data_IF_759545018673
#
_entry.id   IF_759545018673
#
_cell.length_a   1.000
_cell.length_b   1.000
_cell.length_c   1.000
_cell.angle_alpha   90.00
_cell.angle_beta   90.00
_cell.angle_gamma   90.00
#
_symmetry.space_group_name_H-M   'P 1'
#
loop_
_entity.id
_entity.type
_entity.pdbx_description
1 polymer ?
#
# COMPACT_ATOMS: atom_id res chain seq x y z
N UNK A 1 -7.56 4.69 -9.58
CA UNK A 1 -6.29 4.79 -8.64
C UNK A 1 -6.42 6.23 -8.72
N UNK A 2 -6.92 6.96 -9.90
CA UNK A 2 -6.22 8.38 -10.07
C UNK A 2 -5.88 9.66 -8.70
N UNK A 3 -6.19 9.05 -7.63
CA UNK A 3 -6.05 10.17 -6.24
C UNK A 3 -4.61 9.63 -6.29
N UNK A 4 -4.26 8.05 -6.10
CA UNK A 4 -2.65 7.39 -5.88
C UNK A 4 -1.79 8.29 -6.58
N UNK A 5 -2.25 8.98 -7.87
CA UNK A 5 -1.10 9.60 -8.68
C UNK A 5 -1.05 11.29 -8.61
N UNK A 6 -1.61 11.78 -7.64
CA UNK A 6 -1.55 12.96 -7.40
C UNK A 6 -0.02 13.66 -6.47
N UNK A 7 0.37 14.58 -6.98
CA UNK A 7 1.27 15.22 -6.49
C UNK A 7 1.64 15.60 -4.87
N UNK A 8 0.30 15.50 -4.53
CA UNK A 8 -0.07 15.96 -2.94
C UNK A 8 -0.29 14.62 -2.34
N UNK A 9 1.37 14.25 -1.25
CA UNK A 9 1.47 13.52 -0.39
C UNK A 9 0.45 12.65 0.36
N UNK A 10 0.03 14.06 0.98
CA UNK A 10 -1.45 14.06 1.64
C UNK A 10 -2.85 13.28 1.12
N UNK A 11 -2.97 13.93 -0.34
CA UNK A 11 -3.83 13.53 -0.54
C UNK A 11 -3.90 12.06 -0.81
N UNK A 12 -2.83 11.63 -1.36
CA UNK A 12 -2.17 10.24 -1.67
C UNK A 12 -2.35 9.15 -0.40
N UNK A 13 -1.84 9.75 0.78
CA UNK A 13 -2.07 8.89 1.80
C UNK A 13 -3.00 8.94 2.30
N UNK A 14 -3.69 9.67 2.44
CA UNK A 14 -5.23 9.61 3.00
C UNK A 14 -6.44 8.89 1.86
N UNK A 15 -5.82 9.10 0.51
CA UNK A 15 -6.24 8.12 -0.20
C UNK A 15 -6.41 6.42 -0.27
N UNK A 16 -4.82 6.07 0.51
CA UNK A 16 -4.37 4.76 0.80
C UNK A 16 -5.13 4.33 2.12
N UNK A 17 -5.28 5.38 2.91
CA UNK A 17 -5.87 4.98 4.09
C UNK A 17 -7.35 4.54 4.13
N UNK A 18 -8.29 5.76 3.77
CA UNK A 18 -9.45 5.21 3.32
C UNK A 18 -9.67 4.08 2.33
N UNK A 19 -8.65 3.80 0.96
CA UNK A 19 -9.00 2.67 0.16
C UNK A 19 -8.52 1.20 1.36
N UNK A 20 -7.79 1.55 2.28
CA UNK A 20 -7.54 0.28 3.37
C UNK A 20 -8.86 0.17 4.30
N UNK A 21 -9.82 0.86 4.49
CA UNK A 21 -10.81 0.20 4.72
C UNK A 21 -11.74 -0.20 3.92
N UNK A 22 -11.37 -0.13 2.67
CA UNK A 22 -12.65 -0.50 1.94
C UNK A 22 -12.47 -1.74 1.25
N UNK A 23 -11.20 -2.29 1.71
CA UNK A 23 -10.43 -3.83 1.70
C UNK A 23 -10.98 -4.73 2.33
N UNK A 24 -12.20 -4.30 3.51
CA UNK A 24 -12.46 -5.13 4.42
C UNK A 24 -13.49 -6.10 3.38
N UNK A 25 -14.24 -5.12 2.10
CA UNK A 25 -14.91 -5.25 1.24
C UNK A 25 -14.02 -7.15 0.40
N UNK A 26 -14.68 -8.18 0.32
CA UNK A 26 -14.17 -8.96 -0.12
C UNK A 26 -14.08 -8.79 -1.92
N UNK A 27 -15.19 -8.04 -2.40
CA UNK A 27 -15.03 -7.61 -3.52
C UNK A 27 -14.19 -6.73 -4.16
N UNK A 28 -13.48 -6.05 -3.40
CA UNK A 28 -12.53 -4.50 -3.31
C UNK A 28 -11.27 -5.19 -3.40
N UNK A 29 -11.07 -6.12 -2.32
CA UNK A 29 -9.70 -6.51 -2.43
C UNK A 29 -9.66 -7.82 -3.90
N UNK A 30 -10.50 -8.55 -4.27
CA UNK A 30 -10.26 -8.94 -5.61
C UNK A 30 -10.38 -8.32 -6.36
N UNK A 31 -10.87 -7.30 -6.55
CA UNK A 31 -10.41 -6.25 -7.78
C UNK A 31 -9.51 -5.85 -7.64
N UNK A 32 -8.74 -5.11 -6.83
CA UNK A 32 -7.70 -4.77 -6.35
C UNK A 32 -6.07 -5.88 -6.85
N UNK A 33 -6.32 -6.98 -6.06
CA UNK A 33 -5.40 -8.08 -6.47
C UNK A 33 -5.35 -8.28 -8.35
N UNK A 34 -6.07 -7.90 -9.02
CA UNK A 34 -5.95 -7.40 -10.60
C UNK A 34 -5.34 -6.68 -10.70
N UNK A 35 -4.56 -6.13 -10.17
CA UNK A 35 -4.22 -4.55 -10.97
C UNK A 35 -2.69 -4.66 -9.89
N UNK A 36 -1.67 -4.00 -10.45
CA UNK A 36 -0.16 -3.75 -9.72
C UNK A 36 -0.37 -2.91 -8.47
N UNK A 37 -1.48 -2.62 -8.21
CA UNK A 37 -1.73 -2.04 -6.50
C UNK A 37 -0.50 -1.95 -5.62
N UNK A 38 0.17 -3.57 -5.35
CA UNK A 38 1.13 -4.00 -4.15
C UNK A 38 2.70 -3.21 -5.23
N UNK A 39 2.61 -3.04 -6.24
CA UNK A 39 4.00 -1.97 -7.07
C UNK A 39 3.97 -0.94 -6.29
N UNK A 40 2.70 -0.84 -6.64
CA UNK A 40 2.71 1.03 -6.87
C UNK A 40 2.90 1.44 -5.32
N UNK A 41 2.06 0.93 -4.44
CA UNK A 41 2.31 1.43 -3.03
C UNK A 41 3.63 0.74 -2.29
N UNK A 42 4.06 -0.04 -2.74
CA UNK A 42 5.33 -0.23 -2.37
C UNK A 42 6.63 1.36 -2.89
N UNK A 43 6.20 1.63 -4.29
CA UNK A 43 6.90 3.02 -4.40
C UNK A 43 6.61 3.92 -3.76
N UNK A 44 5.48 4.00 -3.48
CA UNK A 44 5.01 5.17 -2.52
C UNK A 44 5.82 5.46 -1.29
N UNK A 45 5.42 3.75 -1.16
CA UNK A 45 5.83 3.61 0.46
C UNK A 45 7.76 3.99 1.02
N UNK A 46 8.53 4.01 -0.11
CA UNK A 46 9.63 3.72 -0.45
C UNK A 46 10.32 5.01 -0.70
N UNK A 47 9.61 5.99 -1.59
CA UNK A 47 10.37 7.21 -1.75
C UNK A 47 9.09 8.72 -1.46
N UNK A 48 8.09 7.79 -0.75
CA UNK A 48 7.66 9.10 -0.23
C UNK A 48 8.04 9.94 1.57
N UNK A 49 7.42 10.68 0.96
CA UNK A 49 8.39 11.90 2.07
C UNK A 49 8.14 12.00 2.98
N UNK A 50 6.58 11.72 3.07
CA UNK A 50 5.81 12.51 4.64
C UNK A 50 5.55 10.76 5.11
N UNK A 51 6.16 10.40 6.45
CA UNK A 51 5.81 9.39 7.21
C UNK A 51 4.27 9.13 7.19
N UNK A 52 3.16 9.99 7.40
CA UNK A 52 2.08 9.38 7.09
C UNK A 52 1.89 9.17 5.69
N UNK A 53 2.23 9.37 4.41
CA UNK A 53 1.98 8.57 3.19
C UNK A 53 2.68 7.05 3.50
N UNK A 54 3.56 7.16 3.86
CA UNK A 54 4.54 5.37 4.10
C UNK A 54 3.50 4.83 4.59
N UNK A 55 3.51 5.55 5.86
CA UNK A 55 2.67 4.33 6.92
C UNK A 55 1.35 3.87 6.58
N UNK A 56 0.57 4.72 5.34
CA UNK A 56 -1.07 4.53 5.00
C UNK A 56 -0.72 3.89 3.79
N UNK A 57 0.29 4.30 2.87
CA UNK A 57 0.74 2.66 1.96
C UNK A 57 1.07 1.38 2.95
N UNK A 58 1.71 1.34 3.88
CA UNK A 58 1.86 0.17 4.28
C UNK A 58 1.50 -0.52 5.01
N UNK A 59 -0.31 -0.27 5.55
CA UNK A 59 -0.69 -0.33 6.09
C UNK A 59 -1.73 -0.91 4.77
N UNK A 60 -2.23 0.04 4.17
CA UNK A 60 -3.07 -0.88 2.81
C UNK A 60 -2.71 -2.12 2.18
N UNK A 61 -1.19 -1.89 1.99
CA UNK A 61 -0.39 -3.38 1.60
C UNK A 61 -0.88 -4.41 2.50
N UNK A 62 -0.60 -4.39 4.16
CA UNK A 62 -0.74 -5.44 4.98
C UNK A 62 -2.31 -5.80 4.90
N UNK A 63 -3.26 -4.90 4.62
CA UNK A 63 -4.56 -5.83 4.57
C UNK A 63 -4.46 -6.38 3.50
N UNK A 64 -3.96 -5.79 2.22
CA UNK A 64 -4.21 -6.42 1.04
C UNK A 64 -3.61 -7.68 1.06
N UNK A 65 -2.22 -8.00 1.77
CA UNK A 65 -1.93 -9.04 1.85
C UNK A 65 -2.54 -10.56 2.89
N UNK A 66 -3.19 -9.55 3.75
CA UNK A 66 -4.18 -10.27 4.69
C UNK A 66 -5.63 -11.01 4.07
N UNK A 67 -6.14 -10.19 3.07
CA UNK A 67 -6.95 -9.67 2.66
C UNK A 67 -7.37 -10.94 1.16
N UNK A 68 -6.24 -11.38 0.79
CA UNK A 68 -5.96 -11.73 -0.87
C UNK A 68 -4.46 -12.56 -0.70
N UNK A 69 -4.43 -13.93 -0.54
CA UNK A 69 -2.93 -14.88 -0.86
C UNK A 69 -1.94 -14.16 -2.29
N UNK A 70 -2.96 -13.65 -3.08
CA UNK A 70 -2.22 -13.37 -4.78
C UNK A 70 -1.44 -11.80 -3.92
N UNK A 71 -2.00 -11.33 -3.42
CA UNK A 71 -1.23 -9.85 -2.78
C UNK A 71 0.05 -10.30 -1.90
N UNK A 72 -0.30 -11.10 -1.40
CA UNK A 72 1.09 -11.51 -0.36
C UNK A 72 2.23 -12.46 -1.00
N UNK A 73 1.88 -13.36 -2.20
CA UNK A 73 2.84 -13.54 -3.00
C UNK A 73 3.12 -12.77 -4.08
N UNK A 74 2.95 -11.82 -4.59
CA UNK A 74 3.44 -10.40 -5.52
C UNK A 74 3.97 -9.72 -4.32
N UNK A 75 4.11 -9.47 -2.92
CA UNK A 75 4.75 -9.02 -2.29
C UNK A 75 6.15 -9.23 -1.98
N UNK A 76 5.61 -10.74 -1.97
CA UNK A 76 7.28 -11.29 -1.42
C UNK A 76 8.04 -11.56 -2.79
N UNK A 77 7.71 -11.85 -4.11
CA UNK A 77 7.88 -11.52 -5.35
C UNK A 77 9.15 -10.47 -5.50
N UNK A 78 8.09 -9.10 -4.65
CA UNK A 78 8.84 -7.80 -4.82
C UNK A 78 10.13 -7.59 -4.31
N UNK A 79 10.73 -7.89 -3.22
CA UNK A 79 10.97 -8.08 -1.95
C UNK A 79 9.98 -7.39 -1.00
N UNK A 80 8.77 -6.79 -0.87
CA UNK A 80 8.57 -5.97 -0.46
C UNK A 80 8.29 -5.67 0.69
N UNK A 81 8.75 -7.05 1.50
CA UNK A 81 9.30 -6.93 3.12
C UNK A 81 10.00 -5.93 3.82
N UNK A 82 11.04 -6.51 2.75
CA UNK A 82 11.89 -5.71 2.75
C UNK A 82 12.12 -3.99 3.26
N UNK A 83 11.70 -3.57 2.18
CA UNK A 83 11.33 -2.44 1.58
C UNK A 83 10.77 -1.66 3.12
N UNK A 84 9.19 -2.67 3.02
CA UNK A 84 8.55 -2.52 4.40
C UNK A 84 9.25 -1.91 5.78
N UNK A 85 10.16 -2.79 5.93
CA UNK A 85 10.94 -2.86 7.25
C UNK A 85 11.71 -1.76 7.02
N UNK A 86 12.99 -1.44 6.07
CA UNK A 86 13.49 -0.26 6.21
C UNK A 86 12.67 1.12 6.00
N UNK A 87 11.15 1.39 5.33
CA UNK A 87 10.77 2.27 5.77
C UNK A 87 9.83 3.10 7.08
N UNK A 88 10.07 1.64 7.52
CA UNK A 88 9.25 1.76 9.01
C UNK A 88 10.11 1.69 10.00
N UNK A 89 11.79 1.46 10.10
CA UNK A 89 12.36 1.36 10.62
C UNK A 89 12.60 2.86 11.33
N UNK A 90 12.86 4.08 10.64
CA UNK A 90 12.56 5.40 11.81
C UNK A 90 11.03 5.79 11.59
N UNK A 91 9.59 5.45 11.85
CA UNK A 91 8.42 5.43 12.11
C UNK A 91 8.61 6.02 13.69
N UNK A 92 8.70 6.43 14.64
CA UNK A 92 7.96 7.17 16.12
C UNK A 92 7.16 7.78 16.05
#
# INVERSE_FOLDING_TARGET
>A
MKQLKSEDETVVGNAALCLSHCTQIPKVCAALSKTDIIKDLLVLARDGKKSGLQQNCAILIAKLAQGDQRNLERLRELHGVDILHDCMKYLK
#
